data_IF_809543620044
#
_entry.id   IF_809543620044
#
_cell.length_a   1.000
_cell.length_b   1.000
_cell.length_c   1.000
_cell.angle_alpha   90.00
_cell.angle_beta   90.00
_cell.angle_gamma   90.00
#
_symmetry.space_group_name_H-M   'P 1'
#
loop_
_entity.id
_entity.type
_entity.pdbx_description
1 polymer ?
#
# COMPACT_ATOMS: atom_id res chain seq x y z
N UNK A 1 -6.76 5.30 12.21
CA UNK A 1 -6.66 4.62 10.80
C UNK A 1 -7.75 4.83 10.19
N UNK A 2 -7.34 5.21 8.37
CA UNK A 2 -8.54 4.78 7.37
C UNK A 2 -8.60 3.68 7.39
N UNK A 3 -9.87 2.96 6.78
CA UNK A 3 -10.33 1.74 6.19
C UNK A 3 -10.74 2.25 4.53
N UNK A 4 -10.31 1.26 3.78
CA UNK A 4 -10.30 1.00 2.76
C UNK A 4 -11.28 -0.33 1.94
N UNK A 5 -11.97 -0.01 1.00
CA UNK A 5 -12.73 -0.79 0.14
C UNK A 5 -11.99 -1.35 -1.48
N UNK A 6 -10.90 -2.00 -1.52
CA UNK A 6 -10.29 -2.22 -2.79
C UNK A 6 -11.05 -2.99 -3.70
N UNK A 7 -12.13 -3.33 -3.76
CA UNK A 7 -13.12 -3.95 -4.43
C UNK A 7 -13.48 -2.72 -5.51
N UNK A 8 -13.99 -1.38 -5.02
CA UNK A 8 -14.66 -0.01 -5.44
C UNK A 8 -14.49 0.15 -6.87
N UNK A 9 -15.50 0.58 -7.80
CA UNK A 9 -15.43 0.33 -9.35
C UNK A 9 -14.83 -0.45 -9.38
N UNK A 10 -13.43 -0.36 -10.53
CA UNK A 10 -12.91 -1.26 -11.25
C UNK A 10 -11.91 -2.13 -10.47
N UNK A 11 -12.20 -2.10 -9.18
CA UNK A 11 -11.17 -3.10 -8.47
C UNK A 11 -9.85 -2.89 -8.82
N UNK A 12 -9.13 -2.18 -9.62
CA UNK A 12 -7.75 -2.13 -9.98
C UNK A 12 -6.86 -2.03 -8.96
N UNK A 13 -5.68 -1.55 -8.82
CA UNK A 13 -4.49 -1.50 -8.47
C UNK A 13 -4.37 0.10 -8.03
N UNK A 14 -5.36 1.01 -8.60
CA UNK A 14 -5.23 2.33 -8.07
C UNK A 14 -5.37 2.20 -6.69
N UNK A 15 -6.81 1.97 -6.57
CA UNK A 15 -6.73 2.31 -5.39
C UNK A 15 -5.51 1.83 -4.48
N UNK A 16 -4.76 1.33 -4.00
CA UNK A 16 -3.94 0.71 -3.75
C UNK A 16 -2.66 1.66 -3.50
N UNK A 17 -2.05 2.12 -4.84
CA UNK A 17 -1.42 3.20 -5.26
C UNK A 17 -1.65 4.36 -4.49
N UNK A 18 -2.79 4.97 -4.37
CA UNK A 18 -2.95 6.16 -4.22
C UNK A 18 -3.31 6.73 -2.38
N UNK A 19 -3.64 5.19 -1.78
CA UNK A 19 -3.54 5.25 -0.37
C UNK A 19 -2.17 4.90 -0.14
N UNK A 20 -1.29 4.34 -0.57
CA UNK A 20 -0.18 4.36 -0.12
C UNK A 20 1.06 5.80 -0.46
N UNK A 21 0.45 6.62 -1.00
CA UNK A 21 1.08 7.68 -1.46
C UNK A 21 0.56 8.63 -0.53
N UNK A 22 -0.68 9.14 -0.66
CA UNK A 22 -1.35 10.11 0.16
C UNK A 22 -1.31 9.68 1.78
N UNK A 23 -0.76 8.47 2.43
CA UNK A 23 -1.06 8.01 3.52
C UNK A 23 0.42 8.09 4.01
N UNK A 24 1.71 8.07 2.84
CA UNK A 24 2.89 8.05 3.01
C UNK A 24 3.12 10.12 3.24
N UNK A 25 2.33 10.84 2.39
CA UNK A 25 2.40 12.33 2.31
C UNK A 25 2.13 12.72 3.60
N UNK A 26 0.79 12.43 3.97
CA UNK A 26 -0.13 12.96 5.39
C UNK A 26 0.26 11.90 6.45
N UNK A 27 0.84 11.40 6.77
CA UNK A 27 1.40 10.27 7.74
C UNK A 27 0.07 9.46 8.50
N UNK A 28 -0.77 9.28 7.66
CA UNK A 28 -1.41 8.80 8.21
C UNK A 28 -2.26 6.98 8.29
N UNK A 29 -2.44 6.12 9.00
CA UNK A 29 -2.15 4.79 8.80
C UNK A 29 -3.26 4.39 8.06
N UNK A 30 -3.53 3.35 7.57
CA UNK A 30 -4.87 2.85 6.28
C UNK A 30 -4.67 1.51 6.95
N UNK A 31 -5.70 0.35 6.28
CA UNK A 31 -6.08 -0.40 6.03
C UNK A 31 -6.75 -0.68 4.67
N UNK A 32 -6.42 -1.44 3.94
CA UNK A 32 -7.72 -2.23 2.81
C UNK A 32 -7.67 -3.47 2.56
N UNK A 33 -9.26 -3.60 2.35
CA UNK A 33 -9.47 -5.03 1.99
C UNK A 33 -10.31 -5.16 0.95
N UNK A 34 -10.70 -6.27 0.63
CA UNK A 34 -10.39 -7.00 -1.00
C UNK A 34 -9.55 -6.26 -2.08
N UNK A 35 -8.67 -6.33 -2.30
CA UNK A 35 -7.59 -5.96 -2.93
C UNK A 35 -7.99 -6.36 -4.34
N UNK A 36 -8.29 -5.72 -5.30
CA UNK A 36 -8.24 -6.37 -6.72
C UNK A 36 -9.65 -7.96 -7.01
N UNK A 37 -10.48 -7.69 -5.77
CA UNK A 37 -11.05 -9.16 -5.79
C UNK A 37 -11.99 -9.14 -6.98
N UNK A 38 -12.34 -7.89 -7.86
CA UNK A 38 -12.51 -8.21 -8.96
C UNK A 38 -12.18 -8.75 -10.10
N UNK A 39 -10.77 -8.73 -9.91
CA UNK A 39 -10.02 -9.21 -11.51
C UNK A 39 -9.38 -11.02 -11.06
N UNK A 40 -9.41 -11.30 -12.71
CA UNK A 40 -8.78 -12.61 -12.97
C UNK A 40 -8.10 -13.00 -11.67
N UNK A 41 -7.01 -12.12 -11.59
CA UNK A 41 -6.06 -12.90 -10.53
C UNK A 41 -6.12 -11.89 -8.96
N UNK A 42 -6.94 -12.06 -8.39
CA UNK A 42 -6.94 -11.06 -7.13
C UNK A 42 -5.65 -10.25 -6.59
N UNK A 43 -5.83 -9.86 -5.24
CA UNK A 43 -4.93 -9.63 -4.55
C UNK A 43 -3.70 -8.71 -4.86
N UNK A 44 -2.54 -8.78 -4.17
CA UNK A 44 -1.33 -8.24 -3.91
C UNK A 44 -0.84 -8.53 -5.48
N UNK A 45 0.21 -7.79 -6.51
CA UNK A 45 1.34 -8.28 -7.24
C UNK A 45 2.48 -7.57 -7.23
N UNK A 46 3.16 -8.31 -7.47
CA UNK A 46 4.76 -7.93 -7.70
C UNK A 46 4.69 -6.42 -7.79
N UNK A 47 4.50 -5.66 -8.94
CA UNK A 47 4.12 -4.24 -8.79
C UNK A 47 3.58 -3.13 -7.36
N UNK A 48 3.09 -4.30 -7.21
CA UNK A 48 2.05 -3.71 -5.77
C UNK A 48 3.17 -3.96 -4.86
N UNK A 49 3.60 -4.91 -4.85
CA UNK A 49 4.40 -5.02 -3.40
C UNK A 49 6.12 -3.87 -3.61
N UNK A 50 6.32 -3.92 -4.75
CA UNK A 50 7.85 -2.85 -5.22
C UNK A 50 7.18 -1.38 -4.80
N UNK A 51 5.91 -1.29 -4.71
CA UNK A 51 5.72 0.15 -4.47
C UNK A 51 5.53 -0.06 -2.79
N UNK A 52 5.22 -0.96 -1.78
CA UNK A 52 5.07 -1.01 -0.37
C UNK A 52 6.56 -1.06 -0.14
N UNK A 53 7.42 -1.96 -0.46
CA UNK A 53 8.95 -1.84 -0.46
C UNK A 53 9.00 -0.90 -0.66
N UNK A 54 9.23 0.14 -2.01
CA UNK A 54 9.82 1.50 -1.93
C UNK A 54 9.57 1.90 -0.57
N UNK A 55 8.37 2.57 -0.05
CA UNK A 55 7.70 3.32 0.47
C UNK A 55 8.12 2.81 1.89
N UNK A 56 8.26 1.70 2.37
CA UNK A 56 8.72 0.96 3.31
C UNK A 56 10.24 1.28 3.60
N UNK A 57 11.10 1.46 2.82
CA UNK A 57 12.49 1.90 2.80
C UNK A 57 12.81 3.52 2.72
N UNK A 58 11.77 4.70 2.21
CA UNK A 58 11.50 5.83 2.15
C UNK A 58 11.04 6.44 3.52
N UNK A 59 10.52 5.79 4.44
CA UNK A 59 9.55 6.69 5.74
C UNK A 59 9.56 5.25 6.61
N UNK A 60 10.36 4.43 6.90
CA UNK A 60 10.39 3.22 7.53
C UNK A 60 8.35 2.81 8.13
N UNK A 61 8.31 2.79 6.88
CA UNK A 61 6.84 2.14 7.59
C UNK A 61 6.46 0.52 7.97
N UNK A 62 5.55 0.63 8.75
CA UNK A 62 5.41 -1.12 9.19
C UNK A 62 4.39 -1.37 8.27
N UNK A 63 4.82 -2.42 7.89
CA UNK A 63 3.15 -3.57 7.00
C UNK A 63 2.94 -4.51 7.33
N UNK A 64 1.88 -4.64 7.46
CA UNK A 64 1.57 -6.25 7.66
C UNK A 64 0.53 -7.07 6.18
N UNK A 65 0.38 -8.10 5.96
CA UNK A 65 0.45 -8.95 5.14
C UNK A 65 0.70 -8.61 3.35
N UNK A 66 1.64 -7.87 3.79
CA UNK A 66 2.69 -7.31 2.22
C UNK A 66 3.13 -8.82 1.58
N UNK A 67 2.31 -9.89 0.91
CA UNK A 67 3.15 -10.90 0.35
C UNK A 67 2.00 -11.13 -0.75
N UNK A 68 2.53 -11.59 -2.03
CA UNK A 68 2.01 -11.89 -3.19
C UNK A 68 0.37 -12.52 -3.06
N UNK A 69 -0.64 -12.05 -3.72
CA UNK A 69 -1.88 -12.65 -3.43
C UNK A 69 -2.75 -12.30 -2.10
N UNK A 70 -2.15 -11.40 -1.40
CA UNK A 70 -2.75 -11.10 -0.08
C UNK A 70 -4.23 -10.15 -0.55
N UNK A 71 -5.43 -10.62 -0.07
CA UNK A 71 -6.55 -9.34 -0.08
C UNK A 71 -6.69 -8.26 0.58
N UNK A 72 -5.43 -8.50 1.78
CA UNK A 72 -5.57 -6.82 2.10
C UNK A 72 -4.13 -6.54 2.82
N UNK A 73 -4.02 -5.29 3.34
CA UNK A 73 -3.09 -5.04 3.80
C UNK A 73 -3.11 -3.71 4.71
N UNK A 74 -2.35 -3.89 5.67
CA UNK A 74 -2.17 -2.53 6.82
C UNK A 74 -0.89 -1.65 6.52
N UNK A 75 -0.97 -0.66 6.28
CA UNK A 75 0.38 0.39 6.27
C UNK A 75 0.05 1.47 7.54
N UNK A 76 1.38 1.21 8.22
CA UNK A 76 1.58 2.25 8.99
C UNK A 76 2.45 3.11 8.54
N UNK A 77 2.36 4.38 7.57
CA UNK A 77 3.99 5.42 7.70
C UNK A 77 4.78 5.51 8.93
N UNK A 78 5.98 5.81 8.77
CA UNK A 78 6.55 6.71 9.33
C UNK A 78 6.76 8.33 8.95
N UNK A 79 7.76 8.68 8.90
CA UNK A 79 8.41 10.36 8.66
C UNK A 79 9.31 9.77 7.29
N UNK A 80 8.67 10.59 6.47
CA UNK A 80 9.76 10.67 5.29
C UNK A 80 11.14 10.91 5.53
N UNK A 81 12.08 10.18 5.18
CA UNK A 81 13.24 10.63 5.61
C UNK A 81 13.70 12.19 4.71
N UNK A 82 14.21 13.01 5.17
CA UNK A 82 14.60 14.19 4.46
C UNK A 82 16.08 13.95 3.70
N UNK A 83 16.73 13.06 4.43
CA UNK A 83 17.92 13.07 4.01
C UNK A 83 18.11 11.53 3.90
N UNK A 84 17.89 10.57 3.09
CA UNK A 84 18.43 9.08 2.84
C UNK A 84 19.44 9.73 1.55
N UNK A 85 20.66 9.32 1.84
CA UNK A 85 21.83 8.49 1.12
C UNK A 85 20.83 7.92 -0.08
N UNK A 86 20.40 8.11 -0.85
CA UNK A 86 20.30 7.50 -2.09
C UNK A 86 21.41 8.07 -3.32
N UNK A 87 22.69 7.16 -3.39
CA UNK A 87 23.71 6.89 -4.11
C UNK A 87 25.11 7.66 -2.86
#
# INVERSE_FOLDING_TARGET
>A
MIELDGSYKEGGGQILRTALALSTLMNEPFEISDIRKNRPQPGLKNQHLFCVRALEKLCSAKIENAFLGSDNLRYFPGKICEYCGWF
#
